data_IF_092440740041
#
_entry.id   IF_092440740041
#
_cell.length_a   1.000
_cell.length_b   1.000
_cell.length_c   1.000
_cell.angle_alpha   90.00
_cell.angle_beta   90.00
_cell.angle_gamma   90.00
#
_symmetry.space_group_name_H-M   'P 1'
#
loop_
_entity.id
_entity.type
_entity.pdbx_description
1 polymer ?
#
# COMPACT_ATOMS: atom_id res chain seq x y z
N UNK A 1 -22.13 14.94 -23.03
CA UNK A 1 -23.26 14.20 -22.45
C UNK A 1 -22.50 12.39 -23.12
N UNK A 2 -22.63 12.03 -21.93
CA UNK A 2 -22.17 10.38 -21.90
C UNK A 2 -23.33 9.96 -22.69
N UNK A 3 -23.14 8.90 -23.78
CA UNK A 3 -24.51 8.13 -23.99
C UNK A 3 -24.48 7.66 -25.50
N UNK A 4 -25.08 7.03 -25.95
CA UNK A 4 -25.53 6.65 -27.16
C UNK A 4 -25.71 7.58 -28.24
N UNK A 5 -24.85 7.99 -29.52
CA UNK A 5 -25.11 8.85 -30.45
C UNK A 5 -25.32 8.02 -31.85
N UNK A 6 -26.50 8.71 -32.37
CA UNK A 6 -27.04 8.73 -34.27
C UNK A 6 -26.27 9.82 -34.58
N UNK A 7 -25.54 9.59 -35.24
CA UNK A 7 -25.37 10.89 -36.43
C UNK A 7 -25.78 10.51 -38.17
N UNK A 8 -26.41 11.66 -38.77
CA UNK A 8 -26.20 11.28 -40.08
C UNK A 8 -26.21 12.58 -40.86
N UNK A 9 -25.65 13.05 -42.13
CA UNK A 9 -25.49 13.66 -42.89
C UNK A 9 -26.74 13.82 -43.69
N UNK A 10 -27.29 14.96 -43.45
CA UNK A 10 -28.36 15.38 -44.81
C UNK A 10 -27.91 16.35 -45.24
N UNK A 11 -28.71 16.59 -47.02
CA UNK A 11 -28.50 17.78 -47.97
C UNK A 11 -29.46 18.07 -48.06
N UNK A 12 -30.81 19.26 -48.23
CA UNK A 12 -31.82 19.38 -48.69
C UNK A 12 -32.14 19.19 -50.43
N UNK A 13 -30.82 20.13 -51.06
CA UNK A 13 -30.78 19.51 -52.55
C UNK A 13 -30.54 21.10 -52.93
N UNK A 14 -30.78 21.39 -54.43
CA UNK A 14 -31.04 22.77 -55.18
C UNK A 14 -31.95 22.56 -56.09
N UNK A 15 -31.91 23.50 -57.00
CA UNK A 15 -32.77 23.70 -58.30
C UNK A 15 -32.31 22.70 -59.29
N UNK A 16 -31.32 22.38 -58.95
CA UNK A 16 -30.64 21.14 -60.41
C UNK A 16 -30.25 19.77 -60.12
N UNK A 17 -30.49 19.22 -58.13
CA UNK A 17 -30.33 18.32 -57.60
C UNK A 17 -31.01 18.00 -56.54
N UNK A 18 -31.41 16.55 -56.14
CA UNK A 18 -32.58 16.53 -55.45
C UNK A 18 -31.71 15.82 -54.16
N UNK A 19 -32.55 16.38 -52.95
CA UNK A 19 -31.38 16.42 -51.50
C UNK A 19 -31.27 14.76 -51.08
N UNK A 20 -30.05 14.51 -50.51
CA UNK A 20 -29.61 13.29 -50.07
C UNK A 20 -29.58 13.03 -48.57
N UNK A 21 -29.76 11.94 -47.98
CA UNK A 21 -29.69 11.83 -46.43
C UNK A 21 -28.55 10.58 -46.49
N UNK A 22 -27.50 10.92 -45.57
CA UNK A 22 -26.24 9.53 -44.99
C UNK A 22 -27.12 8.42 -44.54
N UNK A 23 -26.14 7.21 -44.93
CA UNK A 23 -26.53 6.24 -43.71
C UNK A 23 -26.43 6.60 -42.11
N UNK A 24 -27.15 6.08 -41.18
CA UNK A 24 -26.59 6.36 -39.95
C UNK A 24 -25.51 6.06 -39.31
N UNK A 25 -24.94 6.75 -38.81
CA UNK A 25 -23.50 5.90 -38.05
C UNK A 25 -24.01 6.47 -36.56
N UNK A 26 -23.70 5.45 -35.87
CA UNK A 26 -23.85 5.07 -34.41
C UNK A 26 -22.39 4.51 -33.75
N UNK A 27 -22.65 5.43 -32.51
CA UNK A 27 -21.22 5.65 -31.62
C UNK A 27 -21.77 6.09 -30.24
N UNK A 28 -20.92 5.40 -28.95
CA UNK A 28 -21.00 5.73 -27.93
C UNK A 28 -20.28 6.66 -27.55
N UNK A 29 -20.24 7.55 -26.69
CA UNK A 29 -19.56 8.68 -25.37
C UNK A 29 -19.97 8.00 -24.82
N UNK A 30 -18.53 7.28 -24.16
CA UNK A 30 -18.64 7.14 -22.36
C UNK A 30 -17.82 8.29 -21.33
N UNK A 31 -18.36 8.17 -20.53
CA UNK A 31 -17.93 9.36 -19.01
C UNK A 31 -16.84 9.45 -19.16
N UNK A 32 -16.38 11.27 -19.12
CA UNK A 32 -14.54 11.16 -18.97
C UNK A 32 -14.40 9.96 -17.52
N UNK A 33 -13.04 9.82 -18.41
CA UNK A 33 -12.19 9.02 -16.72
C UNK A 33 -11.42 10.18 -16.12
N UNK A 34 -11.77 10.04 -14.69
CA UNK A 34 -11.45 10.95 -14.01
C UNK A 34 -9.80 10.13 -13.48
N UNK A 35 -8.78 11.44 -13.32
CA UNK A 35 -7.15 10.79 -12.97
C UNK A 35 -7.65 10.52 -11.13
N UNK A 36 -6.79 9.44 -11.00
CA UNK A 36 -6.34 9.54 -9.88
C UNK A 36 -5.11 9.47 -9.14
N UNK A 37 -4.69 9.96 -7.56
CA UNK A 37 -3.51 9.41 -7.35
C UNK A 37 -3.65 9.18 -5.80
N UNK A 38 -2.75 8.23 -5.69
CA UNK A 38 -1.94 7.38 -4.29
C UNK A 38 -1.13 8.16 -3.61
N UNK A 39 -1.27 8.47 -2.26
CA UNK A 39 -0.28 8.68 -1.59
C UNK A 39 -0.26 7.61 -0.30
N UNK A 40 1.56 7.57 -0.14
CA UNK A 40 1.65 7.00 1.12
C UNK A 40 2.93 7.53 1.88
N UNK A 41 2.57 7.42 3.09
CA UNK A 41 3.31 8.26 4.65
C UNK A 41 3.74 7.28 5.19
N UNK A 42 5.06 7.34 5.71
CA UNK A 42 5.52 6.56 6.84
C UNK A 42 6.12 7.34 8.08
N UNK A 43 5.45 7.25 8.91
CA UNK A 43 5.92 7.98 10.49
C UNK A 43 7.52 7.88 10.38
N UNK A 44 8.26 6.78 9.97
CA UNK A 44 9.75 6.66 9.60
C UNK A 44 10.08 6.08 8.97
N UNK A 45 11.36 6.20 8.61
CA UNK A 45 12.07 5.56 7.62
C UNK A 45 12.76 4.51 7.88
N UNK A 46 13.33 4.29 8.93
CA UNK A 46 13.75 2.96 9.67
C UNK A 46 12.78 2.64 11.15
N UNK A 47 12.83 1.19 11.00
CA UNK A 47 12.38 -0.08 11.92
C UNK A 47 13.27 -1.19 12.25
N UNK A 48 12.85 -1.10 13.66
CA UNK A 48 13.71 -2.22 13.91
C UNK A 48 13.02 -3.97 13.91
N UNK A 49 13.40 -4.86 13.26
CA UNK A 49 12.59 -5.95 13.07
C UNK A 49 11.85 -6.50 14.31
N UNK A 50 10.71 -7.12 13.88
CA UNK A 50 9.38 -7.05 14.93
C UNK A 50 9.11 -6.21 15.31
N UNK A 51 9.18 -5.15 14.90
CA UNK A 51 8.58 -4.11 15.92
C UNK A 51 7.51 -3.38 14.77
N UNK A 52 6.45 -2.94 15.29
CA UNK A 52 5.00 -2.30 14.09
C UNK A 52 5.70 -0.85 13.41
N UNK A 53 5.41 -0.86 12.67
CA UNK A 53 5.18 -0.12 11.61
C UNK A 53 3.65 0.60 11.08
N UNK A 54 3.41 1.43 11.41
CA UNK A 54 1.82 2.04 10.83
C UNK A 54 2.62 2.53 9.33
N UNK A 55 1.80 2.13 8.05
CA UNK A 55 1.59 2.71 7.01
C UNK A 55 0.33 3.64 7.09
N UNK A 56 0.51 4.15 6.67
CA UNK A 56 -1.06 5.55 6.03
C UNK A 56 -1.07 5.79 4.74
N UNK A 57 -2.21 6.28 3.85
CA UNK A 57 -1.86 6.93 3.06
C UNK A 57 -3.26 7.70 2.31
N UNK A 58 -3.49 7.62 1.43
CA UNK A 58 -4.40 8.91 0.99
C UNK A 58 -4.36 8.42 -0.63
N UNK A 59 -6.51 8.21 -0.48
CA UNK A 59 -6.62 8.25 -2.13
C UNK A 59 -7.39 8.94 -2.83
N UNK A 60 -7.20 10.21 -3.94
CA UNK A 60 -7.94 11.47 -4.71
C UNK A 60 -8.09 10.80 -5.66
N UNK A 61 -9.33 11.72 -6.22
CA UNK A 61 -9.80 12.13 -7.87
C UNK A 61 -9.33 13.23 -8.16
N UNK A 62 -8.50 13.92 -9.04
CA UNK A 62 -8.75 14.89 -9.56
C UNK A 62 -9.31 15.23 -10.31
N UNK A 63 -10.07 16.25 -9.64
CA UNK A 63 -11.62 16.79 -10.62
C UNK A 63 -11.47 18.38 -10.79
N UNK A 64 -11.22 18.36 -12.02
CA UNK A 64 -10.73 20.30 -12.13
C UNK A 64 -9.58 21.14 -11.75
N UNK A 65 -8.43 20.07 -11.42
CA UNK A 65 -7.28 20.45 -10.56
C UNK A 65 -7.78 20.52 -9.23
N UNK A 66 -8.36 20.23 -8.36
CA UNK A 66 -8.46 19.65 -7.16
C UNK A 66 -8.63 18.52 -7.00
N UNK A 67 -8.20 18.06 -5.60
CA UNK A 67 -8.22 16.74 -4.58
C UNK A 67 -9.42 15.99 -4.49
N UNK A 68 -9.91 15.49 -4.97
CA UNK A 68 -11.72 14.70 -3.81
C UNK A 68 -11.14 13.71 -3.36
N UNK A 69 -11.27 13.34 -1.98
CA UNK A 69 -11.60 11.70 -1.77
C UNK A 69 -11.90 10.99 -2.17
N UNK A 70 -11.43 9.85 -1.97
CA UNK A 70 -12.30 8.24 -2.96
C UNK A 70 -12.30 7.62 -1.74
N UNK A 71 -13.36 7.64 -0.98
CA UNK A 71 -14.12 7.04 0.26
C UNK A 71 -14.73 5.58 -0.17
N UNK A 72 -14.62 4.57 0.86
CA UNK A 72 -14.77 3.45 0.51
C UNK A 72 -14.50 2.05 -0.16
N UNK A 73 -13.75 2.71 -0.54
CA UNK A 73 -12.85 1.73 -1.54
C UNK A 73 -11.11 0.72 -0.83
N UNK A 74 -11.24 -0.28 -1.63
CA UNK A 74 -10.16 -0.91 -1.44
C UNK A 74 -8.97 -0.67 -1.95
N UNK A 75 -7.99 -0.46 -1.39
CA UNK A 75 -6.52 -0.12 -1.57
C UNK A 75 -5.81 -1.75 -1.19
N UNK A 76 -5.50 -2.03 -2.22
CA UNK A 76 -4.03 -3.02 -2.52
C UNK A 76 -2.57 -2.56 -1.94
N UNK A 77 -1.73 -3.06 -0.64
CA UNK A 77 -0.70 -2.50 0.14
C UNK A 77 0.24 -3.59 -0.23
N UNK A 78 1.04 -3.94 -1.10
CA UNK A 78 2.17 -4.65 -1.09
C UNK A 78 3.34 -4.32 -0.34
N UNK A 79 3.80 -5.06 0.38
CA UNK A 79 4.96 -5.39 1.39
C UNK A 79 6.57 -5.97 0.73
N UNK A 80 7.37 -5.38 -0.38
CA UNK A 80 8.58 -6.09 -1.08
C UNK A 80 9.19 -6.62 0.23
N UNK A 81 10.00 -7.77 0.29
CA UNK A 81 11.03 -7.98 0.96
C UNK A 81 12.33 -7.36 0.56
N UNK A 82 13.73 -7.38 1.29
CA UNK A 82 14.80 -6.82 0.71
C UNK A 82 15.07 -7.63 -0.75
N UNK A 83 15.93 -7.97 -1.71
CA UNK A 83 16.03 -8.62 -2.54
C UNK A 83 17.32 -9.93 -2.50
N UNK A 84 18.16 -9.53 -0.97
CA UNK A 84 19.11 -10.69 -0.51
C UNK A 84 17.56 -11.81 0.57
N UNK A 85 16.60 -10.96 0.31
CA UNK A 85 15.64 -12.24 1.14
C UNK A 85 14.78 -13.22 -0.15
N UNK A 86 15.02 -14.38 -0.21
CA UNK A 86 13.99 -14.90 -0.88
C UNK A 86 12.68 -15.32 -0.13
N UNK A 87 11.53 -14.72 -0.58
CA UNK A 87 10.17 -14.21 -0.26
C UNK A 87 9.25 -13.95 -1.45
N UNK A 88 7.96 -14.21 -1.30
CA UNK A 88 6.91 -13.39 -1.93
C UNK A 88 6.49 -12.23 -1.56
N UNK A 89 6.33 -11.08 -1.90
CA UNK A 89 5.45 -10.20 -1.96
C UNK A 89 4.71 -10.25 -1.05
N UNK A 90 4.17 -9.13 0.57
CA UNK A 90 3.30 -9.53 1.47
C UNK A 90 1.84 -8.86 1.05
N UNK A 91 1.11 -9.41 0.67
CA UNK A 91 0.11 -8.67 0.07
C UNK A 91 -1.41 -7.54 1.56
N UNK A 92 -1.38 -7.16 1.38
CA UNK A 92 -2.74 -6.75 2.50
C UNK A 92 -4.00 -5.58 1.72
N UNK A 93 -4.80 -5.47 2.48
CA UNK A 93 -5.98 -4.33 1.61
C UNK A 93 -5.85 -3.93 3.00
N UNK A 94 -6.44 -2.18 2.47
CA UNK A 94 -7.21 -1.49 3.78
C UNK A 94 -8.06 -0.95 2.68
N UNK A 95 -9.14 -0.29 3.94
CA UNK A 95 -10.26 0.48 2.80
C UNK A 95 -10.66 2.11 3.04
N UNK A 96 -10.47 3.01 2.69
CA UNK A 96 -10.47 3.77 2.73
C UNK A 96 -11.49 4.33 3.38
N UNK A 97 -11.24 5.61 4.57
CA UNK A 97 -12.08 6.55 4.99
C UNK A 97 -12.67 7.76 4.11
N UNK A 98 -13.48 8.27 4.76
CA UNK A 98 -14.53 9.54 4.36
C UNK A 98 -13.42 10.33 3.28
N UNK A 99 -12.34 10.81 4.49
CA UNK A 99 -11.56 11.39 3.90
C UNK A 99 -10.79 10.91 3.23
N UNK A 100 -10.56 10.03 2.74
CA UNK A 100 -10.02 8.96 1.57
C UNK A 100 -8.66 8.77 2.21
N UNK A 101 -8.09 8.77 3.45
CA UNK A 101 -7.17 7.96 4.13
C UNK A 101 -7.22 6.60 4.23
N UNK A 102 -6.26 5.65 4.26
CA UNK A 102 -6.24 4.29 4.58
C UNK A 102 -4.84 4.24 5.83
N UNK A 103 -5.13 3.52 6.43
CA UNK A 103 -3.53 3.12 7.45
C UNK A 103 -4.24 0.83 7.56
N UNK A 104 -2.82 0.87 7.61
CA UNK A 104 -2.67 -0.14 7.80
C UNK A 104 -1.34 -0.82 8.83
N UNK A 105 -0.99 -1.86 9.43
CA UNK A 105 0.21 -2.22 10.37
C UNK A 105 0.99 -3.08 9.73
N UNK A 106 2.15 -3.10 9.67
CA UNK A 106 3.57 -3.80 9.44
C UNK A 106 4.45 -4.53 9.84
N UNK A 107 4.79 -5.45 10.48
CA UNK A 107 5.74 -5.96 11.17
C UNK A 107 6.57 -6.86 10.57
N UNK A 108 7.97 -6.29 9.95
CA UNK A 108 8.82 -6.66 9.41
C UNK A 108 9.52 -7.83 9.56
N UNK A 109 9.61 -8.76 9.40
CA UNK A 109 10.59 -10.55 9.48
C UNK A 109 11.86 -10.45 9.02
N UNK A 110 12.47 -9.30 8.91
CA UNK A 110 13.80 -9.36 7.85
C UNK A 110 14.20 -8.04 7.49
N UNK A 111 15.69 -8.04 8.18
CA UNK A 111 16.52 -6.92 8.04
C UNK A 111 16.78 -6.62 6.60
N UNK A 112 16.85 -5.36 6.10
CA UNK A 112 17.25 -4.59 4.78
C UNK A 112 16.66 -3.35 4.55
N UNK A 113 16.54 -3.44 3.15
CA UNK A 113 15.66 -2.09 2.76
C UNK A 113 14.57 -2.89 1.71
N UNK A 114 13.76 -2.55 2.78
CA UNK A 114 12.10 -3.00 2.04
C UNK A 114 11.49 -2.06 1.14
N UNK A 115 10.57 -2.34 0.79
CA UNK A 115 9.62 -1.17 -0.28
C UNK A 115 8.26 -1.87 0.16
N UNK A 116 7.42 -0.89 -0.30
CA UNK A 116 5.95 -0.65 0.16
C UNK A 116 6.06 0.24 -0.88
N UNK A 117 4.65 -0.44 -1.53
CA UNK A 117 3.74 -0.17 -2.71
C UNK A 117 2.37 -0.06 -2.20
N UNK A 118 1.31 0.78 -2.75
CA UNK A 118 -0.07 0.93 -2.64
C UNK A 118 -0.69 1.30 -3.89
N UNK A 119 -1.54 0.16 -4.67
CA UNK A 119 -2.31 0.45 -5.35
C UNK A 119 -3.86 0.41 -5.12
N UNK A 120 -4.46 1.13 -6.48
CA UNK A 120 -5.80 0.49 -6.52
C UNK A 120 -6.32 0.57 -8.22
N UNK A 121 -6.70 -0.43 -8.75
CA UNK A 121 -7.15 -0.85 -9.94
C UNK A 121 -7.97 0.47 -10.76
N UNK A 122 -8.14 1.15 -9.83
CA UNK A 122 -9.50 1.94 -10.70
C UNK A 122 -11.05 1.39 -10.85
N UNK A 123 -11.57 1.94 -11.52
CA UNK A 123 -13.09 1.49 -11.99
C UNK A 123 -13.13 2.55 -13.33
N UNK A 124 -14.88 2.29 -13.91
CA UNK A 124 -15.01 2.78 -15.11
C UNK A 124 -15.38 4.37 -15.41
N UNK A 125 -15.24 4.98 -13.74
CA UNK A 125 -15.20 5.89 -13.70
C UNK A 125 -13.68 6.55 -13.34
N UNK A 126 -12.98 6.17 -12.51
CA UNK A 126 -11.32 6.47 -12.28
C UNK A 126 -10.52 5.44 -12.86
N UNK A 127 -9.26 6.34 -12.99
CA UNK A 127 -8.20 5.57 -13.73
C UNK A 127 -7.45 4.79 -12.46
N UNK A 128 -6.71 3.85 -12.99
CA UNK A 128 -5.68 3.08 -11.87
C UNK A 128 -4.55 3.92 -11.86
N UNK A 129 -4.17 3.98 -10.24
CA UNK A 129 -3.32 4.47 -9.55
C UNK A 129 -2.32 3.65 -8.60
N UNK A 130 -0.75 4.06 -8.41
CA UNK A 130 -0.29 3.24 -7.72
C UNK A 130 1.20 4.78 -7.06
N UNK A 131 1.62 4.15 -6.13
CA UNK A 131 2.85 4.76 -5.55
C UNK A 131 3.33 3.53 -4.60
N UNK A 132 4.95 4.16 -4.09
CA UNK A 132 5.80 3.16 -3.71
C UNK A 132 6.44 4.28 -2.66
N UNK A 133 7.26 3.23 -1.74
CA UNK A 133 8.22 4.14 -0.99
C UNK A 133 9.08 3.01 0.16
N UNK A 134 10.22 3.51 -0.13
CA UNK A 134 11.52 2.74 0.73
C UNK A 134 11.46 2.82 2.56
N UNK A 135 11.87 1.87 3.47
CA UNK A 135 12.21 1.78 4.39
C UNK A 135 12.80 0.66 4.72
N UNK A 136 13.65 1.10 5.81
CA UNK A 136 14.96 0.56 6.20
C UNK A 136 14.74 -0.47 7.44
N UNK A 137 14.58 -1.85 7.83
CA UNK A 137 14.61 -2.74 8.72
C UNK A 137 16.17 -2.96 9.44
N UNK A 138 15.99 -2.64 11.07
CA UNK A 138 17.39 -2.66 11.45
C UNK A 138 16.90 -4.08 12.03
N UNK A 139 18.52 -4.44 12.56
CA UNK A 139 18.67 -5.50 13.51
C UNK A 139 18.61 -5.02 14.89
N UNK A 140 17.59 -5.99 15.97
CA UNK A 140 17.17 -5.55 17.23
C UNK A 140 18.61 -5.78 17.94
N UNK A 141 19.13 -4.67 18.30
CA UNK A 141 20.53 -4.99 19.20
C UNK A 141 19.70 -5.47 20.48
N UNK A 142 20.07 -6.90 21.20
CA UNK A 142 20.31 -6.95 22.33
C UNK A 142 21.35 -6.67 23.19
N UNK A 143 21.50 -5.60 24.44
CA UNK A 143 22.64 -6.19 24.93
C UNK A 143 22.71 -7.15 25.64
N UNK A 144 23.63 -8.16 24.64
CA UNK A 144 24.59 -9.39 25.66
C UNK A 144 24.99 -8.82 26.99
N UNK A 145 25.33 -8.14 27.65
CA UNK A 145 25.56 -8.13 28.81
C UNK A 145 24.72 -8.47 29.89
N UNK A 146 23.28 -8.69 29.88
CA UNK A 146 22.48 -8.92 31.20
C UNK A 146 21.83 -10.38 30.53
N UNK A 147 22.35 -10.85 29.33
CA UNK A 147 22.14 -12.43 29.23
C UNK A 147 23.41 -13.49 29.66
N UNK A 148 24.51 -12.69 29.65
CA UNK A 148 26.01 -13.60 30.22
C UNK A 148 26.14 -13.06 31.57
N UNK A 149 25.36 -11.75 31.70
CA UNK A 149 25.56 -11.56 33.10
C UNK A 149 24.21 -12.34 33.84
N UNK A 150 23.77 -12.55 33.69
CA UNK A 150 22.15 -13.50 34.12
C UNK A 150 22.71 -14.77 34.47
N UNK A 151 22.92 -15.88 33.22
CA UNK A 151 23.53 -17.06 32.97
C UNK A 151 24.56 -17.16 33.90
N UNK A 152 25.71 -16.18 34.03
CA UNK A 152 26.89 -16.22 35.21
C UNK A 152 26.60 -16.34 36.83
N UNK A 153 25.30 -15.23 36.93
CA UNK A 153 24.95 -15.25 38.49
C UNK A 153 24.14 -16.31 38.60
N UNK A 154 23.63 -17.22 37.65
CA UNK A 154 22.89 -18.60 37.85
C UNK A 154 23.71 -19.50 38.09
N UNK A 155 24.81 -19.48 37.67
CA UNK A 155 25.93 -20.43 37.44
C UNK A 155 26.56 -20.25 38.86
N UNK A 156 26.82 -19.03 39.06
CA UNK A 156 27.45 -18.78 41.10
C UNK A 156 26.72 -19.03 41.33
N UNK A 157 25.59 -18.34 41.80
CA UNK A 157 24.68 -19.22 42.75
C UNK A 157 24.64 -20.33 43.18
N UNK A 158 24.15 -21.30 41.59
CA UNK A 158 24.27 -22.95 41.74
C UNK A 158 25.29 -23.59 42.27
N UNK A 159 26.97 -23.17 42.09
CA UNK A 159 28.07 -23.38 42.58
C UNK A 159 28.05 -23.35 44.30
N UNK A 160 27.71 -22.11 44.55
CA UNK A 160 27.86 -21.61 45.84
C UNK A 160 27.11 -22.66 46.97
N UNK A 161 25.40 -22.89 46.27
CA UNK A 161 24.33 -24.05 46.94
C UNK A 161 24.77 -25.05 46.93
N UNK A 162 25.78 -25.77 45.55
CA UNK A 162 26.15 -26.95 46.10
C UNK A 162 27.76 -27.17 47.10
N UNK A 163 28.17 -26.04 47.31
CA UNK A 163 29.09 -25.70 47.93
C UNK A 163 28.54 -25.81 49.39
N UNK A 164 27.99 -25.07 49.54
CA UNK A 164 26.78 -24.76 51.16
C UNK A 164 26.47 -26.13 51.47
N UNK A 165 25.86 -27.04 50.76
CA UNK A 165 25.23 -28.15 50.75
C UNK A 165 26.28 -28.99 51.22
N UNK A 166 27.29 -29.17 50.23
CA UNK A 166 28.23 -30.31 50.62
C UNK A 166 28.70 -29.92 52.50
N UNK A 167 28.97 -28.79 52.72
CA UNK A 167 29.52 -28.80 54.21
C UNK A 167 28.68 -29.13 54.99
N UNK A 168 27.34 -28.79 54.71
CA UNK A 168 26.22 -29.17 55.67
C UNK A 168 26.15 -30.86 55.95
N UNK A 169 26.18 -31.74 55.20
CA UNK A 169 26.42 -32.91 55.26
C UNK A 169 27.74 -33.59 55.80
N UNK A 170 28.53 -32.99 56.19
CA UNK A 170 29.75 -33.63 56.77
C UNK A 170 29.74 -33.44 58.25
#
# INVERSE_FOLDING_TARGET
>A
MEGAWRVYASWPGNDNYYGATSEVVNFTVLPPITRTKIYISLPRSEVTVGDILEVSGKLVAVINGSEVPIRGVSVIVSFNPPSQVWGQPITKSASTGDDGTFSLTFKPNAVGNWSVSASWEGNKTFTYCSASKQFTVLERKFPWVEVVGGVVAVVAAVLTVRFLQRRRGA
#
